data_IF_180838528400
#
_entry.id   IF_180838528400
#
_cell.length_a   1.000
_cell.length_b   1.000
_cell.length_c   1.000
_cell.angle_alpha   90.00
_cell.angle_beta   90.00
_cell.angle_gamma   90.00
#
_symmetry.space_group_name_H-M   'P 1'
#
loop_
_entity.id
_entity.type
_entity.pdbx_description
1 polymer ?
#
# COMPACT_ATOMS: atom_id res chain seq x y z
N UNK A 1 -64.74 41.75 97.21
CA UNK A 1 -64.29 40.19 97.42
C UNK A 1 -62.96 40.18 97.12
N UNK A 2 -62.04 41.02 97.79
CA UNK A 2 -60.89 39.80 98.73
C UNK A 2 -59.78 39.19 98.41
N UNK A 3 -59.09 39.72 98.33
CA UNK A 3 -57.79 39.01 98.89
C UNK A 3 -57.01 38.22 98.06
N UNK A 4 -54.90 38.38 98.47
CA UNK A 4 -54.57 38.19 99.37
C UNK A 4 -53.21 38.52 98.98
N UNK A 5 -51.96 38.69 99.86
CA UNK A 5 -50.40 39.03 99.34
C UNK A 5 -50.04 38.01 99.00
N UNK A 6 -48.50 38.07 99.06
CA UNK A 6 -47.53 37.12 99.57
C UNK A 6 -46.30 38.03 98.47
N UNK A 7 -45.50 38.45 99.88
CA UNK A 7 -44.02 38.75 99.85
C UNK A 7 -42.76 37.78 99.37
N UNK A 8 -42.01 37.89 98.57
CA UNK A 8 -40.50 37.19 98.49
C UNK A 8 -39.67 38.64 98.74
N UNK A 9 -38.67 38.32 99.77
CA UNK A 9 -37.31 38.90 100.07
C UNK A 9 -35.93 38.92 99.16
N UNK A 10 -35.88 40.25 98.95
CA UNK A 10 -34.51 40.80 97.83
C UNK A 10 -32.91 40.64 99.19
N UNK A 11 -32.30 39.74 98.11
CA UNK A 11 -30.70 39.63 98.48
C UNK A 11 -30.56 40.43 98.36
N UNK A 12 -29.41 41.66 99.16
CA UNK A 12 -28.13 42.47 98.83
C UNK A 12 -27.16 41.50 97.60
N UNK A 13 -26.71 40.68 96.79
CA UNK A 13 -26.25 40.15 96.46
C UNK A 13 -25.93 40.29 94.79
N UNK A 14 -27.51 40.71 94.51
CA UNK A 14 -27.10 41.04 93.08
C UNK A 14 -26.68 42.39 92.75
N UNK A 15 -26.52 43.74 93.31
CA UNK A 15 -26.40 45.01 92.83
C UNK A 15 -24.56 44.89 92.63
N UNK A 16 -23.61 44.33 92.40
CA UNK A 16 -22.63 44.27 92.33
C UNK A 16 -21.99 44.05 90.69
N UNK A 17 -23.23 42.64 90.27
CA UNK A 17 -22.83 42.18 88.84
C UNK A 17 -23.51 43.18 87.86
N UNK A 18 -24.10 43.83 88.22
CA UNK A 18 -24.94 45.29 87.44
C UNK A 18 -23.84 46.12 86.68
N UNK A 19 -23.18 46.48 87.03
CA UNK A 19 -21.91 47.47 86.87
C UNK A 19 -21.20 46.94 85.95
N UNK A 20 -20.49 45.54 85.58
CA UNK A 20 -19.45 45.16 84.76
C UNK A 20 -19.85 44.44 83.54
N UNK A 21 -21.33 44.12 83.84
CA UNK A 21 -22.30 43.85 82.56
C UNK A 21 -22.27 45.03 81.77
N UNK A 22 -22.56 46.46 82.44
CA UNK A 22 -23.10 47.78 81.79
C UNK A 22 -21.67 48.21 81.08
N UNK A 23 -20.54 47.97 81.49
CA UNK A 23 -18.83 48.41 80.72
C UNK A 23 -18.68 47.67 79.46
N UNK A 24 -18.80 45.90 79.60
CA UNK A 24 -18.57 45.73 78.35
C UNK A 24 -19.68 45.70 77.42
N UNK A 25 -20.85 46.02 77.64
CA UNK A 25 -21.73 46.50 76.70
C UNK A 25 -21.27 48.03 76.06
N UNK A 26 -20.44 48.62 76.67
CA UNK A 26 -20.14 49.89 75.79
C UNK A 26 -19.08 49.46 75.05
N UNK A 27 -17.66 48.61 75.67
CA UNK A 27 -16.73 48.23 74.86
C UNK A 27 -17.42 47.13 73.33
N UNK A 28 -18.10 46.43 73.75
CA UNK A 28 -18.82 45.78 72.49
C UNK A 28 -19.53 46.79 71.48
N UNK A 29 -20.41 47.69 72.23
CA UNK A 29 -20.27 48.82 71.21
C UNK A 29 -19.54 49.46 70.73
N UNK A 30 -19.05 49.89 71.08
CA UNK A 30 -17.24 50.37 70.64
C UNK A 30 -16.73 49.85 69.49
N UNK A 31 -16.50 48.81 69.90
CA UNK A 31 -16.00 47.50 68.44
C UNK A 31 -16.60 47.22 67.87
N UNK A 32 -18.28 47.16 68.01
CA UNK A 32 -19.25 46.89 66.74
C UNK A 32 -19.07 48.51 65.44
N UNK A 33 -18.81 49.36 66.35
CA UNK A 33 -18.64 50.53 65.62
C UNK A 33 -17.36 50.87 65.13
N UNK A 34 -16.34 49.85 64.59
CA UNK A 34 -15.60 50.56 64.10
C UNK A 34 -15.48 50.02 62.86
N UNK A 35 -16.03 50.69 61.98
CA UNK A 35 -15.82 50.42 60.16
C UNK A 35 -14.51 50.41 59.99
N UNK A 36 -13.77 49.23 60.14
CA UNK A 36 -12.51 48.70 58.96
C UNK A 36 -13.13 49.56 57.74
N UNK A 37 -12.10 50.49 57.30
CA UNK A 37 -12.18 51.18 56.05
C UNK A 37 -11.31 50.78 55.07
N UNK A 38 -11.36 49.00 54.64
CA UNK A 38 -10.99 48.10 53.70
C UNK A 38 -11.11 48.83 52.14
N UNK A 39 -10.07 49.34 51.86
CA UNK A 39 -9.46 50.35 50.46
C UNK A 39 -9.98 49.23 49.31
N UNK A 40 -10.97 48.96 48.87
CA UNK A 40 -11.10 48.52 47.56
C UNK A 40 -10.15 48.80 46.47
N UNK A 41 -8.85 48.54 46.16
CA UNK A 41 -8.04 48.77 45.40
C UNK A 41 -9.05 48.60 43.73
N UNK A 42 -9.03 49.89 42.98
CA UNK A 42 -9.80 50.02 41.82
C UNK A 42 -8.98 49.50 40.96
N UNK A 43 -8.58 47.52 41.29
CA UNK A 43 -8.01 47.03 40.18
C UNK A 43 -9.02 47.21 38.99
N UNK A 44 -9.04 48.38 37.77
CA UNK A 44 -9.91 48.32 36.56
C UNK A 44 -8.65 47.49 35.86
N UNK A 45 -8.92 46.28 35.95
CA UNK A 45 -8.65 45.06 34.80
C UNK A 45 -8.88 46.03 33.27
N UNK A 46 -7.90 46.62 32.96
CA UNK A 46 -7.66 47.16 31.31
C UNK A 46 -7.79 46.27 30.81
N UNK A 47 -8.81 45.67 30.32
CA UNK A 47 -8.69 44.63 28.92
C UNK A 47 -8.44 45.31 27.92
N UNK A 48 -7.00 45.04 27.35
CA UNK A 48 -6.59 45.50 26.24
C UNK A 48 -7.34 44.57 25.08
N UNK A 49 -8.23 45.10 24.32
CA UNK A 49 -9.09 44.49 23.51
C UNK A 49 -8.13 43.73 22.37
N UNK A 50 -7.12 44.85 22.07
CA UNK A 50 -6.35 44.80 21.22
C UNK A 50 -5.55 43.44 21.40
N UNK A 51 -5.09 43.55 22.80
CA UNK A 51 -3.79 42.07 23.29
C UNK A 51 -4.68 40.56 23.65
N UNK A 52 -6.35 40.92 23.95
CA UNK A 52 -6.97 39.70 23.79
C UNK A 52 -7.30 39.07 22.32
N UNK A 53 -7.38 40.04 21.50
CA UNK A 53 -7.46 39.37 20.05
C UNK A 53 -6.71 38.99 19.51
N UNK A 54 -5.52 39.75 19.85
CA UNK A 54 -3.79 38.83 18.91
C UNK A 54 -3.69 37.91 19.71
N UNK A 55 -4.00 37.67 21.15
CA UNK A 55 -3.84 35.94 21.52
C UNK A 55 -4.86 35.19 20.96
N UNK A 56 -6.17 35.50 20.66
CA UNK A 56 -6.80 34.63 20.13
C UNK A 56 -6.98 34.43 18.81
N UNK A 57 -6.00 35.54 18.55
CA UNK A 57 -5.82 35.04 16.50
C UNK A 57 -4.92 33.92 16.45
N UNK A 58 -3.68 33.96 17.63
CA UNK A 58 -2.66 33.34 17.32
C UNK A 58 -2.99 32.11 18.48
N UNK A 59 -3.85 31.86 18.89
CA UNK A 59 -4.17 30.19 19.68
C UNK A 59 -5.38 29.87 17.99
N UNK A 60 -6.19 30.72 17.51
CA UNK A 60 -6.96 29.92 16.08
C UNK A 60 -5.55 29.37 14.88
N UNK A 61 -4.79 30.32 15.07
CA UNK A 61 -3.95 29.96 13.91
C UNK A 61 -3.17 28.78 14.53
N UNK A 62 -2.69 28.26 15.44
CA UNK A 62 -2.27 27.40 16.27
C UNK A 62 -2.97 26.05 16.03
N UNK A 63 -4.30 26.21 16.73
CA UNK A 63 -5.24 25.26 16.27
C UNK A 63 -5.61 25.23 14.74
N UNK A 64 -5.40 25.85 13.88
CA UNK A 64 -6.04 25.79 12.43
C UNK A 64 -4.60 24.75 12.17
N UNK A 65 -3.32 25.14 12.75
CA UNK A 65 -2.03 24.46 12.59
C UNK A 65 -2.04 22.97 12.99
N UNK A 66 -2.91 22.81 14.08
CA UNK A 66 -2.76 21.31 14.86
C UNK A 66 -4.12 20.93 14.20
N UNK A 67 -4.77 21.26 13.74
CA UNK A 67 -5.68 20.51 12.93
C UNK A 67 -5.38 20.12 11.33
N UNK A 68 -4.59 21.02 10.66
CA UNK A 68 -4.01 20.43 9.53
C UNK A 68 -3.03 19.44 10.16
N UNK A 69 -2.04 18.99 10.88
CA UNK A 69 -1.17 18.55 11.16
C UNK A 69 -1.96 16.94 11.63
N UNK A 70 -2.97 17.22 11.96
CA UNK A 70 -3.76 15.74 12.71
C UNK A 70 -4.70 15.50 11.20
N UNK A 71 -4.64 16.31 10.30
CA UNK A 71 -5.84 16.09 9.25
C UNK A 71 -4.58 15.50 7.96
N UNK A 72 -3.47 16.24 8.02
CA UNK A 72 -2.37 15.34 7.20
C UNK A 72 -2.61 13.93 6.60
N UNK A 73 -3.35 13.21 5.85
CA UNK A 73 -3.50 11.50 5.90
C UNK A 73 -2.25 11.21 6.06
N UNK A 74 -2.25 11.07 7.03
CA UNK A 74 -1.11 9.62 7.35
C UNK A 74 -1.73 8.21 7.10
N UNK A 75 -1.73 7.88 5.87
CA UNK A 75 -2.86 6.54 6.03
C UNK A 75 -2.47 5.57 6.97
N UNK A 76 -3.59 5.56 7.22
CA UNK A 76 -4.57 4.01 8.35
C UNK A 76 -3.51 2.91 8.02
N UNK A 77 -2.01 3.23 9.13
CA UNK A 77 -1.50 1.61 9.00
C UNK A 77 -2.32 1.10 10.33
N UNK A 78 -3.26 -0.53 9.25
CA UNK A 78 -3.75 -1.56 10.21
C UNK A 78 -2.22 -2.47 9.76
N UNK A 79 -2.03 -2.57 10.61
CA UNK A 79 -0.67 -3.91 10.25
C UNK A 79 -1.04 -5.11 11.63
N UNK A 80 -0.74 -6.19 10.96
CA UNK A 80 -1.38 -7.68 11.94
C UNK A 80 0.15 -7.86 12.40
N UNK A 81 0.80 -7.60 13.10
CA UNK A 81 2.23 -8.37 13.66
C UNK A 81 2.40 -7.72 14.89
N UNK A 82 2.88 -8.43 15.66
CA UNK A 82 3.41 -8.21 17.00
C UNK A 82 5.01 -7.39 16.75
N UNK A 83 4.88 -6.52 17.25
CA UNK A 83 6.09 -5.35 17.46
C UNK A 83 7.00 -5.66 18.05
N UNK A 84 7.93 -6.66 17.81
CA UNK A 84 9.18 -6.37 18.80
C UNK A 84 9.84 -5.53 18.30
N UNK A 85 10.67 -4.78 19.73
CA UNK A 85 11.59 -3.88 19.50
C UNK A 85 12.92 -4.03 18.46
N UNK A 86 13.25 -5.23 18.71
CA UNK A 86 14.75 -6.46 18.14
C UNK A 86 14.84 -6.31 17.01
N UNK A 87 13.70 -5.78 15.99
CA UNK A 87 13.73 -6.08 15.02
C UNK A 87 13.37 -4.75 13.75
N UNK A 88 13.52 -3.88 14.18
CA UNK A 88 13.83 -2.53 13.44
C UNK A 88 15.72 -2.15 13.08
N UNK A 89 16.19 -2.96 14.24
CA UNK A 89 18.21 -3.33 14.20
C UNK A 89 18.72 -3.85 13.07
N UNK A 90 17.78 -5.16 12.71
CA UNK A 90 18.35 -6.05 12.02
C UNK A 90 17.70 -5.62 10.37
N UNK A 91 16.97 -4.67 10.44
CA UNK A 91 16.38 -4.51 9.27
C UNK A 91 16.98 -4.35 8.35
N UNK A 92 18.29 -3.14 8.40
CA UNK A 92 18.79 -2.72 7.38
C UNK A 92 20.66 -3.47 6.95
N UNK A 93 20.51 -4.55 7.69
CA UNK A 93 21.78 -5.33 7.14
C UNK A 93 21.99 -6.29 6.68
N UNK A 94 21.11 -6.71 5.33
CA UNK A 94 20.83 -7.51 4.88
C UNK A 94 20.62 -7.59 3.16
N UNK A 95 22.02 -7.89 2.33
CA UNK A 95 21.75 -7.61 1.10
C UNK A 95 21.80 -9.11 0.66
N UNK A 96 20.15 -8.98 -0.05
CA UNK A 96 19.78 -9.99 -0.99
C UNK A 96 20.15 -10.51 -2.01
N UNK A 97 20.47 -11.67 -2.26
CA UNK A 97 21.16 -11.86 -3.90
C UNK A 97 20.18 -11.89 -4.58
N UNK A 98 20.56 -10.95 -5.62
CA UNK A 98 19.61 -10.90 -6.96
C UNK A 98 20.71 -10.80 -8.58
N UNK A 99 20.55 -11.17 -9.09
CA UNK A 99 19.73 -13.03 -9.44
C UNK A 99 20.02 -14.19 -8.15
N UNK A 100 19.46 -14.84 -8.36
CA UNK A 100 19.73 -16.22 -7.46
C UNK A 100 20.41 -16.76 -8.15
N UNK A 101 20.63 -17.33 -9.13
CA UNK A 101 21.23 -18.32 -9.75
C UNK A 101 22.62 -16.86 -10.53
N UNK A 102 23.61 -17.39 -9.82
CA UNK A 102 24.89 -16.49 -10.43
C UNK A 102 25.01 -16.11 -12.10
N UNK A 103 25.07 -15.06 -12.88
CA UNK A 103 25.06 -14.86 -14.20
C UNK A 103 26.22 -15.27 -14.74
N UNK A 104 26.22 -15.62 -16.13
CA UNK A 104 27.14 -16.52 -16.87
C UNK A 104 27.85 -15.73 -17.76
N UNK A 105 29.08 -15.17 -17.07
CA UNK A 105 29.80 -14.10 -18.22
C UNK A 105 30.63 -14.85 -19.52
N UNK A 106 30.18 -14.46 -20.64
CA UNK A 106 30.62 -15.46 -21.77
C UNK A 106 31.48 -14.39 -22.42
N UNK A 107 32.84 -14.93 -22.50
CA UNK A 107 34.45 -14.06 -22.79
C UNK A 107 33.69 -13.13 -23.79
N UNK A 108 33.89 -11.49 -23.60
CA UNK A 108 34.18 -10.59 -24.52
C UNK A 108 32.90 -10.87 -25.54
N UNK A 109 31.61 -11.78 -24.75
CA UNK A 109 30.47 -11.20 -25.62
C UNK A 109 28.86 -10.89 -24.89
N UNK A 110 29.09 -11.29 -23.90
CA UNK A 110 27.70 -11.05 -22.96
C UNK A 110 27.52 -11.14 -21.51
N UNK A 111 26.58 -11.61 -21.13
CA UNK A 111 25.77 -12.26 -20.04
C UNK A 111 24.57 -12.88 -19.81
N UNK A 112 24.44 -14.61 -19.42
CA UNK A 112 23.95 -15.21 -19.50
C UNK A 112 23.27 -15.32 -18.35
N UNK A 113 21.90 -15.06 -18.38
CA UNK A 113 20.73 -14.83 -16.90
C UNK A 113 20.18 -16.12 -16.57
N UNK A 114 19.97 -17.31 -15.60
CA UNK A 114 18.44 -17.81 -15.51
C UNK A 114 17.28 -17.23 -15.75
N UNK A 115 16.28 -17.10 -16.46
CA UNK A 115 15.07 -17.08 -16.11
C UNK A 115 13.78 -17.68 -15.64
N UNK A 116 13.01 -17.54 -15.54
CA UNK A 116 11.50 -17.75 -15.02
C UNK A 116 10.11 -17.47 -15.36
N UNK A 117 9.61 -17.90 -15.84
CA UNK A 117 8.12 -17.36 -16.15
C UNK A 117 7.12 -18.57 -15.44
N UNK A 118 5.71 -17.50 -15.14
CA UNK A 118 4.45 -18.68 -14.21
C UNK A 118 3.47 -18.25 -14.54
N UNK A 119 2.52 -19.37 -15.05
CA UNK A 119 1.23 -19.36 -15.67
C UNK A 119 -0.02 -19.08 -14.75
N UNK A 120 -0.99 -17.94 -15.06
CA UNK A 120 -2.18 -18.30 -14.86
C UNK A 120 -3.10 -18.94 -16.00
N UNK A 121 -3.73 -19.84 -15.48
CA UNK A 121 -4.96 -20.82 -15.81
C UNK A 121 -6.04 -20.51 -15.84
N UNK A 122 -6.50 -19.28 -14.99
CA UNK A 122 -7.71 -18.99 -14.82
C UNK A 122 -8.35 -19.77 -14.12
N UNK A 123 -9.52 -20.25 -14.47
CA UNK A 123 -10.33 -21.59 -14.28
C UNK A 123 -9.67 -23.29 -15.13
N UNK A 124 -8.96 -22.85 -15.63
CA UNK A 124 -8.43 -23.99 -16.09
C UNK A 124 -7.38 -24.49 -15.19
N UNK A 125 -7.01 -23.49 -14.40
CA UNK A 125 -5.79 -24.27 -13.06
C UNK A 125 -6.79 -25.39 -11.79
N UNK A 126 -7.90 -25.46 -12.11
CA UNK A 126 -8.53 -26.94 -11.54
C UNK A 126 -8.17 -28.05 -12.31
N UNK A 127 -8.04 -28.96 -11.39
CA UNK A 127 -7.65 -30.43 -11.97
C UNK A 127 -8.77 -31.16 -12.35
N UNK A 128 -9.12 -31.51 -13.60
CA UNK A 128 -10.06 -32.03 -14.15
C UNK A 128 -10.05 -33.87 -13.53
N UNK A 129 -8.69 -34.47 -12.97
CA UNK A 129 -8.36 -35.89 -12.37
C UNK A 129 -8.13 -35.94 -11.27
N UNK A 130 -7.46 -34.94 -10.72
CA UNK A 130 -7.12 -34.59 -8.75
C UNK A 130 -8.64 -34.11 -8.13
N UNK A 131 -9.28 -34.41 -7.30
CA UNK A 131 -10.61 -33.75 -6.37
C UNK A 131 -9.39 -32.77 -6.15
N UNK A 132 -10.18 -31.86 -5.60
CA UNK A 132 -9.58 -30.25 -4.65
C UNK A 132 -8.14 -29.73 -5.43
N UNK A 133 -7.61 -30.12 -6.25
CA UNK A 133 -6.62 -29.58 -6.66
C UNK A 133 -6.15 -28.52 -7.55
N UNK A 134 -5.47 -27.42 -7.86
CA UNK A 134 -5.39 -26.90 -8.65
C UNK A 134 -4.03 -26.51 -8.80
N UNK A 135 -3.22 -25.96 -10.23
CA UNK A 135 -1.79 -25.69 -10.45
C UNK A 135 -1.90 -25.04 -11.67
N UNK A 136 -0.65 -24.26 -11.78
CA UNK A 136 0.30 -23.43 -12.34
C UNK A 136 1.16 -23.99 -13.19
N UNK A 137 1.84 -23.61 -14.22
CA UNK A 137 3.36 -24.04 -15.25
C UNK A 137 3.90 -22.99 -14.62
N UNK A 138 5.15 -23.53 -14.16
CA UNK A 138 6.62 -23.11 -13.78
C UNK A 138 7.69 -23.32 -15.22
N UNK A 139 7.93 -22.55 -16.10
CA UNK A 139 8.49 -22.56 -17.43
C UNK A 139 10.36 -21.82 -16.96
N UNK A 140 11.32 -22.35 -17.35
CA UNK A 140 12.67 -22.06 -16.92
C UNK A 140 13.00 -21.87 -18.06
N UNK A 141 13.84 -20.91 -18.84
CA UNK A 141 15.11 -20.61 -19.27
C UNK A 141 16.14 -19.85 -19.20
N UNK A 142 16.77 -19.83 -20.24
CA UNK A 142 17.89 -18.71 -20.07
C UNK A 142 17.38 -17.45 -21.04
N UNK A 143 18.03 -16.55 -20.88
CA UNK A 143 18.32 -15.04 -21.01
C UNK A 143 19.81 -14.37 -21.48
N UNK A 144 20.40 -14.78 -23.19
CA UNK A 144 21.77 -13.87 -22.90
C UNK A 144 21.89 -12.35 -23.71
N UNK A 145 22.30 -11.89 -22.85
CA UNK A 145 22.49 -10.02 -23.62
C UNK A 145 23.48 -10.35 -23.67
N UNK A 146 23.51 -9.45 -25.11
CA UNK A 146 25.38 -9.29 -26.17
C UNK A 146 25.49 -8.09 -26.13
N UNK A 147 26.22 -7.12 -24.85
CA UNK A 147 26.06 -6.14 -24.30
C UNK A 147 26.81 -5.58 -25.95
N UNK A 148 27.56 -5.80 -26.53
CA UNK A 148 28.77 -5.45 -28.02
C UNK A 148 27.78 -4.78 -29.13
N UNK A 149 26.12 -5.26 -29.22
CA UNK A 149 25.40 -5.02 -30.66
C UNK A 149 24.26 -4.79 -29.65
N UNK A 150 24.05 -5.04 -28.69
CA UNK A 150 22.85 -4.75 -27.69
C UNK A 150 21.50 -5.56 -28.51
N UNK A 151 21.75 -6.99 -28.35
CA UNK A 151 21.02 -8.14 -28.56
C UNK A 151 20.85 -8.74 -27.45
N UNK A 152 19.31 -9.39 -27.65
CA UNK A 152 18.95 -10.26 -26.29
C UNK A 152 18.53 -11.66 -27.45
N UNK A 153 18.97 -12.72 -26.78
CA UNK A 153 18.85 -14.29 -27.42
C UNK A 153 17.89 -15.09 -26.12
N UNK A 154 16.91 -15.81 -26.16
CA UNK A 154 16.17 -16.08 -24.92
C UNK A 154 15.80 -18.25 -25.58
N UNK A 155 16.67 -18.98 -24.63
CA UNK A 155 16.22 -20.07 -24.80
C UNK A 155 15.71 -21.07 -23.44
N UNK A 156 14.70 -21.77 -24.09
CA UNK A 156 14.03 -22.36 -22.77
C UNK A 156 14.42 -23.96 -22.56
N UNK A 157 13.89 -23.95 -21.87
CA UNK A 157 14.66 -25.74 -21.59
C UNK A 157 13.90 -26.78 -22.09
N UNK A 158 14.59 -27.86 -22.39
CA UNK A 158 14.02 -28.58 -23.14
C UNK A 158 13.07 -29.82 -22.50
N UNK A 159 13.02 -29.94 -21.31
CA UNK A 159 12.45 -30.30 -20.59
C UNK A 159 11.19 -29.40 -20.38
N UNK A 160 9.74 -29.89 -20.86
CA UNK A 160 8.69 -28.99 -20.48
C UNK A 160 8.61 -27.98 -19.11
N UNK A 161 7.41 -27.51 -19.03
CA UNK A 161 6.69 -27.01 -17.39
C UNK A 161 7.03 -27.62 -16.28
N UNK A 162 7.16 -27.19 -14.92
CA UNK A 162 7.14 -27.94 -14.00
C UNK A 162 5.67 -27.42 -13.95
N UNK A 163 4.28 -28.81 -12.70
CA UNK A 163 3.71 -28.61 -12.62
C UNK A 163 3.82 -27.83 -11.26
N UNK A 164 3.56 -27.06 -10.63
CA UNK A 164 3.07 -26.53 -9.75
C UNK A 164 1.74 -26.91 -9.25
N UNK A 165 1.62 -27.43 -7.99
CA UNK A 165 0.19 -27.63 -7.15
C UNK A 165 -0.06 -27.08 -5.95
N UNK A 166 -1.77 -26.91 -5.49
CA UNK A 166 -1.82 -27.17 -4.53
C UNK A 166 -3.19 -27.63 -4.14
N UNK A 167 -4.03 -27.70 -2.70
CA UNK A 167 -4.94 -27.90 -2.80
C UNK A 167 -6.09 -26.96 -1.92
N UNK A 168 -4.98 -25.71 -1.89
CA UNK A 168 -5.98 -24.50 -1.08
C UNK A 168 -7.04 -23.87 -2.23
N UNK A 169 -7.66 -23.32 -1.75
CA UNK A 169 -8.55 -22.63 -2.79
C UNK A 169 -9.66 -21.63 -2.31
N UNK A 170 -10.13 -20.58 -2.99
CA UNK A 170 -11.43 -19.77 -2.68
C UNK A 170 -12.20 -19.44 -3.78
N UNK A 171 -13.64 -19.78 -3.08
CA UNK A 171 -14.28 -19.95 -3.92
C UNK A 171 -14.33 -20.87 -4.90
N UNK A 172 -13.51 -22.06 -5.05
CA UNK A 172 -13.50 -23.15 -6.22
C UNK A 172 -12.48 -22.68 -6.71
N UNK A 173 -11.69 -21.66 -6.78
CA UNK A 173 -10.43 -21.17 -7.60
C UNK A 173 -9.07 -21.11 -7.11
N UNK A 174 -7.78 -21.22 -7.36
CA UNK A 174 -6.85 -21.36 -7.03
C UNK A 174 -5.78 -21.50 -7.70
N UNK A 175 -4.02 -21.49 -7.53
CA UNK A 175 -3.20 -21.20 -8.83
C UNK A 175 -3.03 -20.64 -9.78
N UNK A 176 -3.91 -19.52 -9.67
CA UNK A 176 -4.03 -18.36 -10.77
C UNK A 176 -2.75 -17.61 -10.16
N UNK A 177 -1.80 -18.15 -10.69
CA UNK A 177 -0.67 -17.27 -10.50
C UNK A 177 -0.32 -15.87 -11.55
N UNK A 178 -0.21 -14.61 -10.98
CA UNK A 178 -0.10 -13.44 -11.84
C UNK A 178 0.76 -12.77 -11.51
N UNK A 179 2.19 -13.11 -10.69
CA UNK A 179 3.62 -12.62 -10.62
C UNK A 179 4.17 -13.37 -10.57
N UNK A 180 5.67 -13.39 -10.89
CA UNK A 180 6.70 -13.63 -9.84
C UNK A 180 8.13 -13.04 -9.24
N UNK A 181 8.27 -12.71 -7.94
CA UNK A 181 9.56 -12.26 -7.86
C UNK A 181 10.55 -12.76 -6.73
N UNK A 182 11.40 -11.92 -6.74
CA UNK A 182 12.74 -12.44 -5.78
C UNK A 182 12.48 -11.57 -4.85
N UNK A 183 12.33 -11.94 -3.63
CA UNK A 183 12.83 -11.40 -2.25
C UNK A 183 13.36 -11.98 -1.11
N UNK A 184 14.09 -11.41 -0.38
CA UNK A 184 14.70 -12.05 0.63
C UNK A 184 15.22 -13.76 0.54
N UNK A 185 16.10 -14.00 -0.62
CA UNK A 185 16.88 -14.95 -1.53
C UNK A 185 15.77 -16.40 -1.77
N UNK A 186 14.55 -15.83 -1.96
CA UNK A 186 13.42 -16.77 -1.98
C UNK A 186 12.52 -16.67 -3.45
N UNK A 187 11.94 -17.34 -4.15
CA UNK A 187 11.27 -16.87 -5.24
C UNK A 187 9.75 -16.73 -4.65
N UNK A 188 9.03 -15.82 -5.06
CA UNK A 188 7.34 -15.92 -4.46
C UNK A 188 6.36 -15.48 -6.04
N UNK A 189 5.33 -16.07 -5.60
CA UNK A 189 4.30 -15.93 -6.74
C UNK A 189 3.20 -15.71 -6.10
N UNK A 190 2.29 -15.40 -6.65
CA UNK A 190 0.51 -14.52 -5.98
C UNK A 190 -0.27 -15.16 -6.61
N UNK A 191 -1.15 -15.93 -5.66
CA UNK A 191 -2.56 -16.45 -6.11
C UNK A 191 -3.52 -15.37 -6.28
N UNK A 192 -3.55 -14.89 -6.90
CA UNK A 192 -4.71 -13.72 -7.36
C UNK A 192 -6.19 -13.95 -6.52
N UNK A 193 -6.79 -15.29 -6.55
CA UNK A 193 -8.13 -15.59 -5.86
C UNK A 193 -8.20 -16.21 -4.41
N UNK A 194 -6.69 -16.53 -4.16
CA UNK A 194 -7.25 -16.96 -2.87
C UNK A 194 -6.15 -15.74 -1.59
N UNK A 195 -5.86 -14.53 -2.35
CA UNK A 195 -4.37 -13.73 -1.98
C UNK A 195 -3.68 -14.80 -1.71
N UNK A 196 -3.10 -15.85 -1.59
CA UNK A 196 -1.90 -16.68 -1.03
C UNK A 196 -0.77 -16.35 -1.82
N UNK A 197 0.34 -15.85 -1.02
CA UNK A 197 1.79 -15.75 -1.45
C UNK A 197 2.64 -16.70 -1.39
N UNK A 198 3.00 -17.39 -2.48
CA UNK A 198 3.68 -18.72 -2.15
C UNK A 198 5.01 -18.66 -1.90
N UNK A 199 5.56 -19.25 -1.45
CA UNK A 199 6.98 -19.74 -2.11
C UNK A 199 7.79 -20.84 -2.77
N UNK A 200 8.24 -20.60 -3.95
CA UNK A 200 8.51 -21.55 -4.60
C UNK A 200 9.92 -22.19 -4.23
N UNK A 201 9.91 -23.25 -3.66
CA UNK A 201 11.39 -24.17 -3.37
C UNK A 201 12.33 -24.25 -4.58
N UNK A 202 13.23 -24.54 -4.10
CA UNK A 202 14.42 -24.81 -4.98
C UNK A 202 14.33 -26.29 -6.08
N UNK A 203 13.10 -27.48 -5.56
CA UNK A 203 12.93 -28.46 -5.96
C UNK A 203 11.59 -28.03 -6.94
N UNK A 204 11.38 -26.75 -6.76
CA UNK A 204 10.03 -26.27 -7.27
C UNK A 204 8.98 -26.71 -6.58
N UNK A 205 8.87 -26.90 -5.18
CA UNK A 205 7.66 -27.34 -4.13
C UNK A 205 7.12 -25.52 -4.02
N UNK A 206 5.83 -25.84 -4.17
CA UNK A 206 4.94 -24.43 -3.60
C UNK A 206 4.42 -24.54 -1.76
N UNK A 207 5.33 -23.49 -1.61
CA UNK A 207 4.43 -23.74 -0.11
C UNK A 207 3.49 -22.26 0.32
N UNK A 208 2.35 -22.37 0.50
CA UNK A 208 2.10 -20.60 1.65
C UNK A 208 3.03 -20.71 2.64
N UNK A 209 3.07 -19.06 2.19
CA UNK A 209 4.50 -18.22 3.11
C UNK A 209 2.70 -17.45 3.59
N UNK A 210 2.14 -16.25 2.94
CA UNK A 210 1.08 -15.53 4.04
C UNK A 210 -0.27 -15.54 3.23
N UNK A 211 -1.31 -14.63 3.70
CA UNK A 211 -2.29 -14.41 3.28
C UNK A 211 -2.59 -12.89 2.92
N UNK A 212 -3.04 -12.90 1.85
CA UNK A 212 -2.94 -10.87 1.88
C UNK A 212 -5.22 -10.72 1.37
N UNK A 213 -5.19 -10.05 2.03
CA UNK A 213 -7.03 -9.89 1.81
C UNK A 213 -7.46 -8.38 1.53
N UNK A 214 -8.48 -8.20 0.78
CA UNK A 214 -8.41 -7.55 -0.07
C UNK A 214 -8.94 -5.93 0.50
N UNK A 215 -8.68 -4.58 -0.52
CA UNK A 215 -8.66 -3.54 0.07
C UNK A 215 -7.86 -3.26 1.70
N UNK A 216 -8.39 -2.74 2.43
CA UNK A 216 -7.88 -2.05 3.81
C UNK A 216 -7.00 -3.94 4.58
N UNK A 217 -7.84 -4.73 4.01
CA UNK A 217 -7.59 -5.67 4.66
C UNK A 217 -8.02 -6.70 5.85
N UNK A 218 -9.78 -5.53 5.79
CA UNK A 218 -10.73 -6.24 6.49
C UNK A 218 -12.28 -7.09 5.65
N UNK A 219 -11.52 -7.18 4.49
CA UNK A 219 -12.24 -8.02 3.68
C UNK A 219 -12.48 -9.63 3.41
N UNK A 220 -13.33 -10.40 3.53
CA UNK A 220 -13.22 -11.81 3.16
C UNK A 220 -13.19 -12.26 2.20
N UNK A 221 -12.87 -11.35 0.39
CA UNK A 221 -12.15 -12.10 -0.27
C UNK A 221 -10.55 -11.56 -0.17
N UNK A 222 -9.57 -12.69 -0.72
CA UNK A 222 -8.38 -12.70 -1.03
C UNK A 222 -8.13 -11.49 -2.18
N UNK A 223 -7.27 -11.00 -2.12
CA UNK A 223 -6.37 -9.68 -2.29
C UNK A 223 -5.96 -10.18 -3.97
N UNK A 224 -6.44 -9.87 -5.02
CA UNK A 224 -5.97 -10.31 -6.07
C UNK A 224 -5.20 -9.58 -6.85
N UNK A 225 -3.91 -10.19 -6.13
CA UNK A 225 -2.81 -9.50 -6.80
C UNK A 225 -2.27 -9.59 -8.12
N UNK A 226 -2.11 -8.44 -8.46
CA UNK A 226 -1.60 -8.57 -9.82
C UNK A 226 0.03 -8.13 -10.71
N UNK A 227 0.43 -7.44 -8.98
CA UNK A 227 2.04 -7.20 -10.02
C UNK A 227 2.98 -7.02 -8.16
N UNK A 228 3.95 -6.88 -8.01
CA UNK A 228 4.96 -7.15 -6.95
C UNK A 228 6.56 -6.98 -7.19
N UNK A 229 6.96 -5.69 -6.21
CA UNK A 229 8.10 -5.94 -6.31
C UNK A 229 9.05 -5.49 -4.97
N UNK A 230 10.14 -5.56 -4.98
CA UNK A 230 10.77 -4.73 -4.31
C UNK A 230 11.71 -3.49 -3.95
N UNK A 231 11.10 -2.77 -2.90
CA UNK A 231 11.73 -1.52 -2.49
C UNK A 231 11.54 -1.35 -0.66
N UNK A 232 12.83 -0.65 -0.88
CA UNK A 232 13.33 -0.50 0.64
C UNK A 232 13.42 -2.13 1.62
N UNK A 233 13.80 -3.17 0.66
CA UNK A 233 13.49 -4.25 1.30
C UNK A 233 12.46 -4.70 1.54
N UNK A 234 11.33 -3.89 1.28
CA UNK A 234 10.29 -4.86 1.83
C UNK A 234 9.72 -4.88 0.32
N UNK A 235 8.59 -6.25 0.41
CA UNK A 235 7.83 -6.82 -0.91
C UNK A 235 6.82 -5.86 -1.01
N UNK A 236 6.54 -5.09 -2.09
CA UNK A 236 4.98 -4.34 -2.53
C UNK A 236 4.39 -5.21 -3.37
N UNK A 237 3.17 -5.20 -3.09
CA UNK A 237 2.09 -6.41 -3.75
C UNK A 237 1.08 -5.32 -3.97
N UNK A 238 0.43 -5.34 -5.43
CA UNK A 238 -0.54 -4.57 -5.71
C UNK A 238 -1.65 -5.16 -6.72
N UNK A 239 -2.55 -4.65 -6.75
CA UNK A 239 -3.73 -5.16 -7.79
C UNK A 239 -3.70 -4.20 -9.11
N UNK A 240 -5.26 -4.76 -9.47
CA UNK A 240 -5.47 -3.73 -11.13
C UNK A 240 -5.26 -2.22 -11.33
N UNK A 241 -5.06 -1.52 -10.01
CA UNK A 241 -5.30 -0.32 -10.31
C UNK A 241 -6.48 0.78 -10.61
N UNK A 242 -7.18 0.17 -10.56
CA UNK A 242 -8.44 1.18 -10.80
C UNK A 242 -9.80 0.85 -10.03
N UNK A 243 -10.95 1.23 -10.06
CA UNK A 243 -11.56 1.12 -9.14
C UNK A 243 -12.27 -0.30 -9.54
N UNK A 244 -12.92 -1.11 -8.85
CA UNK A 244 -13.66 -2.28 -9.15
C UNK A 244 -14.91 -1.67 -9.59
N UNK A 245 -15.65 -2.47 -10.86
CA UNK A 245 -16.88 -2.11 -11.25
C UNK A 245 -17.57 -3.52 -11.51
N UNK A 246 -18.65 -3.10 -12.27
CA UNK A 246 -19.71 -4.38 -12.46
C UNK A 246 -18.63 -4.50 -14.08
N UNK A 247 -18.87 -5.65 -14.73
CA UNK A 247 -19.09 -5.87 -15.90
C UNK A 247 -19.04 -4.90 -16.88
N UNK A 248 -20.16 -3.73 -16.94
CA UNK A 248 -20.66 -2.97 -17.83
C UNK A 248 -20.31 -0.85 -17.02
N UNK A 249 -19.10 -1.19 -16.43
CA UNK A 249 -18.03 -0.09 -15.76
C UNK A 249 -18.78 0.27 -14.83
N UNK A 250 -20.00 0.09 -13.57
CA UNK A 250 -20.40 0.96 -12.70
C UNK A 250 -19.81 0.79 -11.55
N UNK A 251 -19.47 2.05 -10.92
CA UNK A 251 -18.44 1.87 -9.60
C UNK A 251 -18.97 0.94 -8.34
N UNK A 252 -17.94 0.22 -8.31
CA UNK A 252 -18.37 -0.62 -6.29
C UNK A 252 -17.54 -0.25 -5.63
N UNK A 253 -16.24 0.10 -5.83
CA UNK A 253 -15.26 -0.05 -4.46
C UNK A 253 -13.87 0.35 -5.25
N UNK A 254 -12.98 0.68 -4.13
CA UNK A 254 -11.76 1.25 -4.34
C UNK A 254 -10.97 0.03 -4.36
N UNK A 255 -11.17 -1.24 -3.53
CA UNK A 255 -10.08 -2.28 -3.05
C UNK A 255 -8.98 -2.39 -3.87
N UNK A 256 -8.65 -2.55 -5.45
CA UNK A 256 -7.97 -2.93 -6.51
C UNK A 256 -6.84 -1.78 -6.21
N UNK A 257 -7.22 -0.26 -5.43
CA UNK A 257 -6.30 0.40 -5.76
C UNK A 257 -5.67 0.87 -4.18
N UNK A 258 -5.45 -0.35 -3.40
CA UNK A 258 -4.85 -0.61 -2.17
C UNK A 258 -3.71 -1.31 -2.97
N UNK A 259 -2.44 -1.05 -2.01
CA UNK A 259 -1.28 -2.09 -2.13
C UNK A 259 -1.03 -2.49 -0.83
N UNK A 260 -0.43 -3.83 -0.83
CA UNK A 260 0.34 -4.88 0.47
C UNK A 260 2.09 -4.39 1.18
N UNK A 261 2.21 -3.77 1.80
CA UNK A 261 3.92 -3.68 1.79
C UNK A 261 3.73 -4.86 2.65
N UNK A 262 5.20 -5.89 2.67
CA UNK A 262 5.26 -7.25 3.42
C UNK A 262 6.80 -7.16 3.85
N UNK A 263 7.14 -6.86 4.77
CA UNK A 263 8.67 -7.22 5.35
C UNK A 263 9.18 -8.36 4.89
N UNK A 264 10.72 -8.59 5.23
CA UNK A 264 11.03 -10.18 5.37
C UNK A 264 10.42 -10.99 6.61
N UNK A 265 9.66 -10.56 7.52
CA UNK A 265 9.21 -11.26 8.63
C UNK A 265 7.81 -12.17 8.37
N UNK A 266 7.56 -11.44 7.45
CA UNK A 266 5.64 -11.61 6.81
C UNK A 266 4.41 -10.55 7.42
N UNK A 267 5.02 -9.27 8.39
CA UNK A 267 4.58 -8.09 8.23
C UNK A 267 3.78 -7.64 7.46
N UNK A 268 2.53 -7.60 7.61
CA UNK A 268 1.55 -6.88 6.53
C UNK A 268 1.51 -5.67 7.01
N UNK A 269 1.43 -4.19 5.77
CA UNK A 269 1.11 -3.23 5.85
C UNK A 269 -0.07 -2.95 4.54
N UNK A 270 -1.40 -2.22 4.94
CA UNK A 270 -2.05 -2.23 3.57
C UNK A 270 -2.19 -0.31 3.81
N UNK A 271 -1.92 -0.38 2.44
CA UNK A 271 -1.38 1.25 1.54
C UNK A 271 -2.54 1.59 0.23
N UNK A 272 -3.39 2.50 0.81
CA UNK A 272 -4.65 3.24 0.53
C UNK A 272 -3.44 4.29 -1.47
N UNK A 273 -2.88 3.49 -2.54
CA UNK A 273 -2.98 4.10 -3.26
C UNK A 273 -4.12 4.80 -4.49
N UNK A 274 -5.21 4.97 -4.03
CA UNK A 274 -6.33 5.45 -5.09
C UNK A 274 -5.65 6.68 -5.69
N UNK A 275 -5.17 8.06 -4.94
CA UNK A 275 -4.38 9.02 -5.60
C UNK A 275 -3.06 8.40 -6.32
N UNK A 276 -2.49 7.40 -6.14
CA UNK A 276 -1.13 7.65 -7.23
C UNK A 276 -1.63 6.98 -8.36
N UNK A 277 -2.77 6.20 -8.30
CA UNK A 277 -3.14 4.99 -9.48
C UNK A 277 -4.04 6.44 -10.27
N UNK A 278 -4.80 7.28 -9.71
CA UNK A 278 -5.16 8.70 -10.25
C UNK A 278 -4.43 9.31 -10.87
N UNK A 279 -2.49 9.90 -10.64
CA UNK A 279 -2.38 10.40 -11.22
C UNK A 279 -1.46 9.97 -12.50
N UNK A 280 -1.53 8.20 -12.20
CA UNK A 280 -0.62 7.91 -13.29
C UNK A 280 -1.37 7.63 -14.64
N UNK A 281 -2.84 7.67 -13.77
CA UNK A 281 -4.16 7.75 -15.62
C UNK A 281 -4.00 9.17 -15.96
N UNK A 282 -3.96 9.77 -15.04
CA UNK A 282 -3.83 11.20 -15.50
C UNK A 282 -2.65 11.58 -16.09
N UNK A 283 -1.73 11.40 -15.54
CA UNK A 283 -0.10 11.56 -16.80
C UNK A 283 -0.54 10.69 -18.07
N UNK A 284 -1.29 9.98 -18.03
CA UNK A 284 -1.47 9.68 -19.56
C UNK A 284 -3.34 10.21 -20.04
N UNK A 285 -3.70 11.20 -19.51
CA UNK A 285 -4.79 11.99 -19.89
C UNK A 285 -6.15 11.03 -20.25
N UNK A 286 -6.18 10.02 -19.07
CA UNK A 286 -7.49 9.42 -18.83
C UNK A 286 -7.46 10.21 -17.63
N UNK A 287 -8.78 10.40 -17.77
CA UNK A 287 -9.55 10.14 -16.97
C UNK A 287 -11.23 9.66 -16.67
N UNK A 288 -11.60 9.23 -15.39
CA UNK A 288 -13.06 8.17 -15.11
C UNK A 288 -14.06 8.95 -15.95
N UNK A 289 -14.96 8.47 -16.60
CA UNK A 289 -14.75 6.74 -16.75
C UNK A 289 -13.90 6.24 -17.32
N UNK A 290 -12.88 6.59 -18.07
CA UNK A 290 -11.80 6.18 -18.43
C UNK A 290 -10.76 5.74 -17.74
N UNK A 291 -10.31 4.21 -17.75
CA UNK A 291 -9.38 3.49 -17.17
C UNK A 291 -8.18 3.10 -17.35
N UNK A 292 -7.19 2.23 -16.66
CA UNK A 292 -5.65 1.69 -16.57
C UNK A 292 -5.72 0.43 -15.87
N UNK A 293 -5.26 -1.16 -16.65
CA UNK A 293 -5.25 -1.50 -15.31
C UNK A 293 -3.63 -2.09 -15.75
N UNK A 294 -3.38 -2.09 -14.30
CA UNK A 294 -1.84 -2.46 -14.03
C UNK A 294 -1.56 -3.88 -13.71
N UNK A 295 -1.16 -4.64 -14.47
CA UNK A 295 -0.36 -5.70 -14.46
C UNK A 295 0.86 -5.60 -14.06
N UNK A 296 1.66 -4.72 -14.05
CA UNK A 296 3.28 -4.91 -13.76
C UNK A 296 3.82 -3.45 -13.57
N UNK A 297 4.73 -3.31 -12.11
CA UNK A 297 5.03 -2.75 -11.87
C UNK A 297 6.53 -2.60 -10.96
N UNK A 298 7.48 -2.36 -11.16
CA UNK A 298 9.29 -2.24 -10.32
C UNK A 298 9.42 -1.06 -10.18
N UNK A 299 9.67 -1.37 -8.56
CA UNK A 299 10.78 -0.12 -7.92
C UNK A 299 12.23 -0.40 -9.06
N UNK A 300 12.84 1.39 -9.53
CA UNK A 300 13.99 1.02 -9.50
C UNK A 300 15.14 2.12 -8.59
N UNK A 301 15.73 1.31 -8.20
CA UNK A 301 16.69 2.14 -7.24
C UNK A 301 17.39 2.52 -7.85
N UNK A 302 18.34 2.70 -8.93
CA UNK A 302 18.80 3.31 -9.76
C UNK A 302 18.68 4.34 -10.36
N UNK A 303 16.84 4.73 -10.90
CA UNK A 303 16.52 5.60 -11.00
C UNK A 303 15.24 6.51 -10.34
N UNK A 304 15.32 5.82 -8.83
CA UNK A 304 14.67 6.22 -7.94
C UNK A 304 12.69 6.13 -8.29
N UNK A 305 12.08 5.82 -8.86
CA UNK A 305 11.40 5.54 -9.44
C UNK A 305 10.57 4.45 -9.78
N UNK A 306 9.36 4.68 -9.43
CA UNK A 306 8.63 3.48 -10.01
C UNK A 306 8.21 3.74 -11.25
N UNK A 307 8.64 2.13 -11.79
CA UNK A 307 8.03 2.13 -13.40
C UNK A 307 6.58 1.05 -13.74
N UNK A 308 5.73 1.52 -14.28
CA UNK A 308 4.71 0.68 -15.08
C UNK A 308 4.18 0.42 -16.65
N UNK A 309 4.28 -0.70 -17.19
CA UNK A 309 3.34 -1.19 -18.09
C UNK A 309 2.67 -1.79 -18.16
N UNK A 310 1.09 -0.57 -18.28
CA UNK A 310 -0.13 -1.13 -18.28
C UNK A 310 -0.49 -2.29 -18.91
N UNK A 311 -1.50 -3.25 -18.28
CA UNK A 311 -1.65 -3.98 -18.98
C UNK A 311 -2.72 -3.21 -20.59
N UNK A 312 -4.24 -2.73 -19.75
CA UNK A 312 -4.79 -1.83 -20.72
C UNK A 312 -5.14 -0.38 -20.08
N UNK A 313 -5.26 0.15 -21.46
CA UNK A 313 -5.85 1.62 -21.36
C UNK A 313 -6.43 2.53 -22.43
N UNK A 314 -7.87 2.91 -21.11
CA UNK A 314 -9.01 3.69 -22.19
C UNK A 314 -9.39 4.75 -22.00
N UNK A 315 -9.65 5.94 -23.09
CA UNK A 315 -10.64 6.35 -22.33
C UNK A 315 -12.32 6.17 -22.38
N UNK A 316 -12.82 4.93 -22.24
CA UNK A 316 -13.82 4.91 -22.88
C UNK A 316 -14.27 4.05 -21.27
N UNK A 317 -15.29 4.34 -20.76
CA UNK A 317 -16.31 3.38 -19.71
C UNK A 317 -15.64 2.00 -20.27
N UNK A 318 -15.18 1.22 -18.83
CA UNK A 318 -14.71 -0.15 -18.28
C UNK A 318 -16.11 -1.02 -18.97
N UNK A 319 -15.54 -2.12 -20.02
CA UNK A 319 -16.35 -3.32 -20.28
C UNK A 319 -15.80 -4.39 -20.41
N UNK A 320 -16.12 -5.88 -19.99
CA UNK A 320 -15.38 -6.21 -19.94
C UNK A 320 -15.35 -7.09 -21.57
N UNK A 321 -16.06 -7.33 -21.92
CA UNK A 321 -15.72 -7.97 -23.39
C UNK A 321 -14.68 -6.57 -24.27
N UNK A 322 -14.95 -5.62 -24.39
CA UNK A 322 -14.24 -4.46 -25.09
C UNK A 322 -12.87 -4.33 -24.37
N UNK A 323 -12.74 -4.63 -22.93
CA UNK A 323 -11.38 -4.73 -22.14
C UNK A 323 -9.89 -5.91 -23.10
N UNK A 324 -10.81 -7.32 -23.43
CA UNK A 324 -9.61 -7.72 -24.12
C UNK A 324 -9.00 -7.07 -25.27
N UNK A 325 -9.47 -5.90 -25.87
CA UNK A 325 -8.40 -4.84 -26.98
C UNK A 325 -8.23 -4.01 -26.78
N UNK A 326 -8.19 -3.79 -25.44
CA UNK A 326 -7.60 -1.98 -24.82
C UNK A 326 -6.43 -2.10 -24.11
N UNK A 327 -5.41 -3.07 -24.88
CA UNK A 327 -4.00 -3.10 -24.52
C UNK A 327 -2.96 -2.06 -25.21
N UNK A 328 -1.93 -1.69 -24.72
CA UNK A 328 -1.46 -0.39 -24.86
C UNK A 328 -0.35 -0.61 -24.70
N UNK A 329 0.59 0.21 -25.34
CA UNK A 329 2.38 0.75 -25.40
C UNK A 329 3.11 1.59 -24.83
N UNK A 330 2.12 1.96 -23.51
CA UNK A 330 2.27 3.07 -22.51
C UNK A 330 3.95 2.60 -21.02
N UNK A 331 4.88 2.76 -21.16
CA UNK A 331 5.68 3.20 -19.85
C UNK A 331 5.52 3.96 -19.51
N UNK A 332 5.30 3.91 -18.12
CA UNK A 332 5.33 5.22 -17.42
C UNK A 332 6.01 4.76 -16.44
N UNK A 333 6.72 5.91 -15.97
CA UNK A 333 7.66 6.24 -14.99
C UNK A 333 7.30 7.21 -13.77
N UNK A 334 7.01 6.88 -12.57
CA UNK A 334 6.48 8.37 -11.42
C UNK A 334 8.03 7.98 -10.24
N UNK A 335 8.03 9.63 -9.88
CA UNK A 335 8.97 9.79 -8.89
C UNK A 335 8.35 9.13 -7.46
N UNK A 336 8.93 8.65 -6.29
CA UNK A 336 8.30 7.85 -5.40
C UNK A 336 7.33 8.80 -4.80
N UNK A 337 6.89 9.56 -5.00
CA UNK A 337 5.97 10.70 -4.35
C UNK A 337 4.84 10.87 -5.13
N UNK A 338 4.48 10.20 -6.82
CA UNK A 338 4.00 10.66 -7.52
C UNK A 338 4.05 11.67 -8.00
N UNK A 339 4.61 13.01 -7.96
CA UNK A 339 4.51 14.22 -8.62
C UNK A 339 4.99 14.50 -9.86
N UNK A 340 5.99 13.80 -9.68
CA UNK A 340 7.01 14.12 -11.33
C UNK A 340 6.38 12.71 -11.96
N UNK A 341 5.48 12.43 -13.32
CA UNK A 341 5.04 11.36 -14.10
C UNK A 341 5.71 11.20 -15.18
N UNK A 342 6.48 10.48 -15.75
CA UNK A 342 6.36 10.71 -17.16
C UNK A 342 6.31 9.38 -18.30
N UNK A 343 5.56 9.75 -19.24
CA UNK A 343 4.74 8.84 -20.31
C UNK A 343 5.85 8.34 -21.30
N UNK A 344 6.37 7.26 -21.84
CA UNK A 344 7.11 6.88 -23.10
C UNK A 344 5.92 6.00 -23.60
N UNK A 345 6.54 5.80 -24.98
CA UNK A 345 5.45 4.63 -25.99
C UNK A 345 6.61 3.73 -26.21
N UNK A 346 6.32 2.34 -26.24
CA UNK A 346 7.18 1.34 -26.87
C UNK A 346 6.61 0.35 -27.82
N UNK A 347 6.93 0.77 -28.93
CA UNK A 347 6.62 -0.12 -30.15
C UNK A 347 5.39 0.76 -30.58
N UNK A 348 4.55 -0.35 -31.26
CA UNK A 348 3.15 -0.21 -31.53
C UNK A 348 1.99 -0.62 -30.43
N UNK A 349 0.45 -0.34 -30.93
CA UNK A 349 -0.20 -1.19 -29.69
C UNK A 349 -0.89 -2.38 -30.58
N UNK A 350 -0.50 -3.16 -30.08
CA UNK A 350 -1.44 -4.19 -30.45
C UNK A 350 -2.78 -4.42 -29.29
N UNK A 351 -3.95 -4.94 -29.74
CA UNK A 351 -4.89 -4.53 -29.03
C UNK A 351 -5.19 -5.11 -28.31
N UNK A 352 -4.96 -6.96 -28.56
CA UNK A 352 -5.29 -8.13 -27.46
C UNK A 352 -3.92 -8.39 -26.81
N UNK A 353 -2.82 -7.91 -26.91
CA UNK A 353 -1.72 -7.64 -26.13
C UNK A 353 -1.43 -6.88 -25.14
N UNK A 354 -1.61 -7.10 -24.14
CA UNK A 354 -1.69 -6.15 -22.58
C UNK A 354 -0.26 -7.00 -22.18
N UNK A 355 0.48 -6.18 -21.15
CA UNK A 355 2.01 -6.19 -20.62
C UNK A 355 1.46 -6.99 -19.20
N UNK A 356 2.18 -8.14 -18.59
CA UNK A 356 1.51 -8.92 -17.99
C UNK A 356 2.70 -9.15 -16.55
N UNK A 357 3.75 -9.07 -17.19
CA UNK A 357 4.62 -8.78 -16.10
C UNK A 357 6.13 -8.08 -16.98
N UNK A 358 7.20 -6.97 -15.85
CA UNK A 358 8.51 -7.12 -16.80
C UNK A 358 9.49 -7.13 -15.25
N UNK A 359 10.65 -7.13 -15.74
CA UNK A 359 12.04 -7.10 -14.92
C UNK A 359 12.77 -6.05 -15.71
N UNK A 360 13.73 -5.34 -14.74
CA UNK A 360 15.36 -4.67 -15.71
C UNK A 360 16.45 -5.90 -15.47
N UNK A 361 17.01 -5.74 -16.58
CA UNK A 361 17.93 -6.54 -16.58
C UNK A 361 19.15 -6.65 -15.68
N UNK A 362 19.86 -7.29 -14.97
CA UNK A 362 20.57 -7.14 -14.44
C UNK A 362 21.57 -6.28 -14.85
N UNK A 363 22.79 -5.39 -14.20
CA UNK A 363 23.80 -5.39 -14.57
C UNK A 363 23.77 -4.14 -15.76
N UNK A 364 22.30 -3.86 -16.30
CA UNK A 364 22.33 -2.24 -17.16
C UNK A 364 21.87 -1.02 -16.33
N UNK A 365 21.82 -0.93 -15.61
CA UNK A 365 21.72 0.27 -14.66
C UNK A 365 19.88 0.29 -14.66
N UNK A 366 19.46 -0.26 -15.21
CA UNK A 366 17.74 -0.23 -15.07
C UNK A 366 17.55 0.22 -16.47
N UNK A 367 18.18 0.29 -17.50
CA UNK A 367 18.11 0.57 -18.62
C UNK A 367 17.23 -0.17 -19.38
N UNK A 368 17.64 -1.68 -19.79
CA UNK A 368 17.05 -2.73 -20.01
C UNK A 368 15.96 -3.22 -19.56
N UNK A 369 14.74 -2.88 -19.93
CA UNK A 369 13.55 -3.79 -19.63
C UNK A 369 13.64 -5.14 -20.67
N UNK A 370 12.90 -6.48 -19.80
CA UNK A 370 12.30 -7.63 -20.38
C UNK A 370 10.98 -7.48 -20.03
N UNK A 371 9.96 -8.05 -21.23
CA UNK A 371 8.74 -7.72 -20.54
C UNK A 371 7.62 -8.89 -21.32
N UNK A 372 6.88 -9.62 -20.46
CA UNK A 372 5.70 -10.23 -20.71
C UNK A 372 4.24 -9.42 -21.12
N UNK A 373 3.77 -9.91 -22.22
CA UNK A 373 2.71 -9.73 -22.51
C UNK A 373 1.76 -10.91 -22.92
N UNK A 374 0.66 -11.01 -22.24
CA UNK A 374 -0.05 -12.07 -22.52
C UNK A 374 -1.64 -11.31 -23.54
N UNK A 375 -1.95 -12.58 -24.11
CA UNK A 375 -3.32 -12.45 -25.11
C UNK A 375 -4.40 -13.37 -24.41
N UNK A 376 -5.23 -12.67 -24.34
CA UNK A 376 -6.67 -13.34 -23.82
C UNK A 376 -7.99 -12.80 -25.16
N UNK A 377 -8.33 -13.37 -25.83
CA UNK A 377 -9.78 -13.49 -26.54
C UNK A 377 -10.19 -14.15 -26.55
N UNK A 378 -11.60 -14.32 -25.98
CA UNK A 378 -13.02 -15.12 -25.38
C UNK A 378 -11.83 -16.39 -24.47
N UNK A 379 -11.50 -17.84 -25.39
CA UNK A 379 -10.81 -18.72 -25.05
C UNK A 379 -9.48 -18.98 -25.56
N UNK A 380 -8.99 -18.55 -26.57
CA UNK A 380 -7.48 -18.30 -26.81
C UNK A 380 -6.98 -17.10 -25.85
N UNK A 381 -5.65 -18.14 -26.15
CA UNK A 381 -4.81 -17.65 -25.04
C UNK A 381 -3.15 -17.69 -25.30
N UNK A 382 -2.20 -16.66 -25.27
CA UNK A 382 -1.16 -16.68 -25.63
C UNK A 382 -0.16 -15.74 -24.57
N UNK A 383 1.18 -15.85 -24.76
CA UNK A 383 1.98 -14.91 -24.42
C UNK A 383 3.01 -14.77 -24.97
N UNK A 384 3.94 -13.94 -24.76
CA UNK A 384 4.81 -13.26 -25.56
C UNK A 384 5.91 -12.68 -24.76
N UNK A 385 7.42 -12.68 -25.42
CA UNK A 385 8.44 -11.88 -24.32
C UNK A 385 8.74 -10.64 -25.13
N UNK A 386 8.94 -9.88 -24.67
CA UNK A 386 9.90 -8.58 -25.80
C UNK A 386 11.00 -7.93 -24.80
N UNK A 387 11.89 -7.14 -25.34
CA UNK A 387 12.70 -6.44 -24.41
C UNK A 387 12.95 -4.63 -24.90
N UNK A 388 13.39 -3.99 -24.38
CA UNK A 388 13.59 -2.42 -24.60
C UNK A 388 14.11 -1.57 -24.02
N UNK A 389 14.26 -0.85 -24.14
CA UNK A 389 15.21 0.41 -23.25
C UNK A 389 14.13 1.00 -22.69
N UNK A 390 14.40 1.99 -21.59
CA UNK A 390 13.21 2.64 -20.82
C UNK A 390 12.96 3.74 -21.73
N UNK A 391 13.64 4.11 -22.51
CA UNK A 391 13.40 5.52 -23.92
C UNK A 391 12.32 4.86 -25.13
N UNK A 392 12.04 3.14 -24.69
CA UNK A 392 11.66 2.75 -26.00
C UNK A 392 11.74 2.75 -27.05
N UNK A 393 13.36 2.03 -27.14
CA UNK A 393 13.94 1.65 -27.87
C UNK A 393 13.90 -0.06 -27.87
N UNK A 394 13.77 -0.49 -29.12
CA UNK A 394 13.10 -2.09 -29.01
C UNK A 394 14.63 -2.67 -29.15
N UNK A 395 14.88 -3.58 -28.07
CA UNK A 395 15.99 -4.79 -28.17
C UNK A 395 15.99 -5.89 -28.70
N UNK A 396 14.68 -6.58 -28.36
CA UNK A 396 14.09 -8.06 -28.99
C UNK A 396 12.13 -7.43 -28.83
N UNK A 397 11.61 -7.63 -30.56
CA UNK A 397 10.96 -7.62 -30.76
C UNK A 397 9.69 -8.92 -30.02
N UNK A 398 8.91 -9.06 -30.36
CA UNK A 398 7.53 -9.55 -29.18
C UNK A 398 8.07 -10.88 -30.08
N UNK A 399 8.11 -12.24 -29.38
CA UNK A 399 8.57 -12.97 -29.80
C UNK A 399 7.19 -14.13 -28.97
N UNK A 400 6.44 -15.11 -29.80
CA UNK A 400 5.47 -16.04 -28.71
C UNK A 400 6.45 -17.23 -27.71
N UNK A 401 6.18 -16.98 -26.55
CA UNK A 401 6.50 -17.98 -25.65
C UNK A 401 5.61 -18.97 -25.59
N UNK A 402 4.29 -19.33 -25.65
CA UNK A 402 3.67 -19.76 -25.41
C UNK A 402 2.09 -20.05 -25.85
N UNK A 403 0.78 -20.92 -25.84
CA UNK A 403 -0.16 -20.86 -25.52
C UNK A 403 -1.09 -20.66 -24.54
N UNK A 404 -0.49 -20.62 -23.51
CA UNK A 404 -0.95 -19.90 -22.34
C UNK A 404 -0.86 -19.19 -21.70
N UNK A 405 -1.13 -18.26 -20.63
CA UNK A 405 -1.22 -16.55 -20.05
C UNK A 405 0.38 -17.02 -18.95
N UNK A 406 1.13 -16.57 -19.40
CA UNK A 406 2.56 -16.21 -18.19
C UNK A 406 2.38 -15.05 -18.09
N UNK A 407 2.39 -14.55 -16.75
CA UNK A 407 2.02 -13.46 -15.77
C UNK A 407 2.84 -13.11 -14.74
N UNK A 408 3.99 -13.82 -14.86
CA UNK A 408 4.78 -13.46 -13.95
C UNK A 408 6.43 -13.55 -14.68
N UNK A 409 7.37 -13.27 -14.98
CA UNK A 409 8.50 -12.67 -15.39
C UNK A 409 9.55 -12.67 -13.92
N UNK A 410 10.65 -13.57 -13.69
CA UNK A 410 12.00 -13.33 -12.82
C UNK A 410 13.15 -13.77 -13.22
N UNK A 411 14.28 -13.39 -12.92
CA UNK A 411 15.79 -13.60 -13.12
C UNK A 411 15.95 -14.35 -12.03
N UNK A 412 15.96 -15.72 -11.75
CA UNK A 412 15.65 -16.96 -11.36
C UNK A 412 17.80 -17.44 -10.35
#
# INVERSE_FOLDING_TARGET
MNTENSYVALNLHDIKNADYSSSMLKELRQSLSSSQAYRISNSTIRFQTHFVILVSLIGILFLVILYNMAYTPTPKLVSYGLNHPHDQLMYKSVTSKYPLSQPIYLKNLGVKFRIAIISDLDKASKSLTEKNIWYSYYKKGYLTWYASNNTIDILWDHVGPKVLKSSISMGGRGMELSELVTFNDKIYSFDDRTGIVYSIGEDDTVLPWIILMDGNGTSFKGYKSEWATVHNSDLYVGSMGKEWTSSTGEYVNNNPMWIKIINKFGHITHVNWVNNYIAIRKAANINFPGYMIHESCVWSQVHKRWFFLPRRSSSKQYNEDADEYMATNLLISASDNFKDIKVVHVGEIIPTHGYSSFKFLPGTNDRIIVALKSEEVGSETASYITAFNIDGTIILPEIKVANHKYEGIEFV
#
